data_IF_788006844092
#
_entry.id   IF_788006844092
#
_cell.length_a   1.000
_cell.length_b   1.000
_cell.length_c   1.000
_cell.angle_alpha   90.00
_cell.angle_beta   90.00
_cell.angle_gamma   90.00
#
_symmetry.space_group_name_H-M   'P 1'
#
loop_
_entity.id
_entity.type
_entity.pdbx_description
1 polymer ?
#
# COMPACT_ATOMS: atom_id res chain seq x y z
N UNK A 1 14.19 -5.02 -14.08
CA UNK A 1 14.61 -5.56 -12.73
C UNK A 1 13.47 -5.36 -11.76
N UNK A 2 12.71 -6.49 -11.89
CA UNK A 2 11.14 -6.57 -10.66
C UNK A 2 12.01 -6.55 -9.30
N UNK A 3 11.34 -5.43 -8.56
CA UNK A 3 11.51 -5.05 -7.15
C UNK A 3 10.05 -5.56 -6.52
N UNK A 4 10.47 -7.01 -6.77
CA UNK A 4 9.89 -8.04 -6.04
C UNK A 4 10.04 -7.74 -4.59
N UNK A 5 9.03 -7.44 -3.87
CA UNK A 5 9.37 -7.30 -2.01
C UNK A 5 8.96 -8.93 -1.70
N UNK A 6 10.12 -9.56 -1.75
CA UNK A 6 10.19 -10.72 -1.23
C UNK A 6 9.23 -10.76 -0.01
N UNK A 7 8.32 -10.91 0.00
CA UNK A 7 6.77 -10.81 1.32
C UNK A 7 6.78 -12.12 1.27
N UNK A 8 6.98 -12.66 2.91
CA UNK A 8 6.80 -13.79 2.56
C UNK A 8 5.32 -14.48 2.80
N UNK A 9 5.51 -15.73 2.50
CA UNK A 9 4.14 -17.01 2.19
C UNK A 9 3.46 -16.72 2.78
N UNK A 10 2.52 -16.25 3.21
CA UNK A 10 1.11 -16.36 4.66
C UNK A 10 0.87 -17.29 4.59
N UNK A 11 0.84 -18.12 6.13
CA UNK A 11 0.74 -19.41 6.28
C UNK A 11 -0.60 -19.65 6.13
N UNK A 12 -1.40 -21.14 6.25
CA UNK A 12 -2.61 -21.29 5.94
C UNK A 12 -2.81 -21.71 7.98
N UNK A 13 -2.78 -20.43 8.44
CA UNK A 13 -2.89 -20.23 10.09
C UNK A 13 -4.59 -19.61 10.17
N UNK A 14 -5.73 -19.66 10.89
CA UNK A 14 -7.07 -18.52 10.55
C UNK A 14 -6.56 -17.78 11.76
N UNK A 15 -5.55 -17.06 13.01
CA UNK A 15 -5.66 -15.95 13.46
C UNK A 15 -3.87 -16.04 13.51
N UNK A 16 -3.73 -14.71 13.75
CA UNK A 16 -2.38 -14.15 13.83
C UNK A 16 -2.24 -13.33 14.91
N UNK A 17 -1.10 -13.22 15.12
CA UNK A 17 -0.53 -12.17 16.46
C UNK A 17 -0.82 -10.96 15.56
N UNK A 18 -0.13 -9.78 16.55
CA UNK A 18 0.51 -8.62 15.78
C UNK A 18 1.75 -8.80 15.12
N UNK A 19 2.64 -8.86 16.30
CA UNK A 19 4.08 -9.60 15.72
C UNK A 19 4.00 -10.19 15.00
N UNK A 20 3.30 -11.86 14.39
CA UNK A 20 3.57 -12.37 13.23
C UNK A 20 2.56 -11.37 11.94
N UNK A 21 2.00 -10.84 12.05
CA UNK A 21 1.12 -9.45 11.12
C UNK A 21 2.01 -8.63 10.63
N UNK A 22 2.92 -8.07 11.69
CA UNK A 22 3.90 -6.82 11.48
C UNK A 22 5.38 -7.81 10.38
N UNK A 23 5.75 -8.68 10.80
CA UNK A 23 6.49 -9.65 10.02
C UNK A 23 6.10 -9.95 8.92
N UNK A 24 4.97 -10.60 8.26
CA UNK A 24 4.26 -11.26 7.28
C UNK A 24 3.92 -9.67 6.22
N UNK A 25 3.87 -8.93 7.10
CA UNK A 25 3.37 -7.62 6.05
C UNK A 25 4.51 -7.22 5.81
N UNK A 26 5.69 -6.96 6.39
CA UNK A 26 6.58 -6.13 6.55
C UNK A 26 6.40 -4.36 7.45
N UNK A 27 5.70 -4.36 7.86
CA UNK A 27 5.17 -2.82 8.78
C UNK A 27 5.05 -3.02 10.01
N UNK A 28 5.74 -1.71 10.73
CA UNK A 28 6.50 -1.40 11.73
C UNK A 28 4.91 -1.50 12.70
N UNK A 29 5.04 -2.18 13.90
CA UNK A 29 3.64 -1.91 15.16
C UNK A 29 3.21 -0.64 14.98
N UNK A 30 4.11 0.48 14.83
CA UNK A 30 3.29 1.76 15.15
C UNK A 30 2.54 2.13 13.96
N UNK A 31 3.22 1.92 13.00
CA UNK A 31 2.28 2.74 11.93
C UNK A 31 1.31 1.58 11.72
N UNK A 32 0.80 0.14 12.32
CA UNK A 32 -0.24 -0.24 12.26
C UNK A 32 -1.71 0.27 13.46
N UNK A 33 -0.66 0.63 14.34
CA UNK A 33 -1.54 1.63 15.53
C UNK A 33 -2.52 2.82 15.21
N UNK A 34 -1.51 3.28 14.09
CA UNK A 34 -1.72 4.30 13.87
C UNK A 34 -3.17 4.46 12.46
N UNK A 35 -2.44 3.45 11.84
CA UNK A 35 -3.69 2.63 10.84
C UNK A 35 -4.76 2.44 11.73
N UNK A 36 -5.06 1.49 12.88
CA UNK A 36 -6.10 1.22 13.76
C UNK A 36 -6.67 2.28 13.99
N UNK A 37 -5.90 3.80 14.48
CA UNK A 37 -6.60 4.73 15.18
C UNK A 37 -7.32 5.17 14.10
N UNK A 38 -6.83 5.86 12.54
CA UNK A 38 -7.21 6.40 11.48
C UNK A 38 -8.37 5.31 10.85
N UNK A 39 -8.88 4.15 10.56
CA UNK A 39 -9.46 3.53 10.09
C UNK A 39 -10.55 2.97 10.72
N UNK A 40 -10.24 2.66 12.44
CA UNK A 40 -11.65 2.78 13.37
C UNK A 40 -12.12 0.97 13.52
N UNK A 41 -12.00 0.27 11.63
CA UNK A 41 -12.33 -0.82 11.78
C UNK A 41 -12.13 -1.62 11.11
N UNK A 42 -10.96 -1.52 10.33
CA UNK A 42 -10.51 -1.98 9.11
C UNK A 42 -9.78 -2.69 9.38
N UNK A 43 -9.08 -2.98 10.80
CA UNK A 43 -8.04 -4.25 11.30
C UNK A 43 -8.69 -4.58 12.22
N UNK A 44 -8.86 -5.66 12.23
CA UNK A 44 -10.14 -6.45 13.51
C UNK A 44 -10.85 -6.24 14.48
N UNK A 45 -11.37 -6.73 14.76
CA UNK A 45 -12.41 -6.06 15.88
C UNK A 45 -11.89 -5.64 16.47
N UNK A 46 -11.24 -4.82 17.41
CA UNK A 46 -10.39 -4.54 18.43
C UNK A 46 -9.80 -5.42 19.36
N UNK A 47 -9.35 -6.88 18.88
CA UNK A 47 -8.85 -7.76 19.26
C UNK A 47 -7.21 -7.89 18.89
N UNK A 48 -6.11 -8.53 19.66
CA UNK A 48 -5.01 -8.90 19.20
C UNK A 48 -5.16 -9.96 18.39
N UNK A 49 -6.18 -10.27 17.79
CA UNK A 49 -6.04 -11.24 16.35
C UNK A 49 -6.52 -11.14 15.45
N UNK A 50 -5.65 -11.14 14.47
CA UNK A 50 -5.73 -10.98 12.74
C UNK A 50 -6.20 -12.27 12.41
N UNK A 51 -6.96 -12.06 11.33
CA UNK A 51 -7.58 -13.10 9.95
C UNK A 51 -6.38 -13.15 9.05
N UNK A 52 -6.74 -13.90 8.62
CA UNK A 52 -6.01 -14.41 6.91
C UNK A 52 -6.30 -13.34 6.48
N UNK A 53 -7.62 -12.50 6.04
CA UNK A 53 -7.93 -11.99 5.03
C UNK A 53 -7.54 -10.52 5.45
N UNK A 54 -7.38 -9.96 7.10
CA UNK A 54 -6.78 -8.90 7.92
C UNK A 54 -5.31 -8.76 7.32
N UNK A 55 -4.63 -10.04 7.59
CA UNK A 55 -2.94 -9.60 7.06
C UNK A 55 -2.84 -9.32 5.49
N UNK A 56 -4.30 -9.89 4.38
CA UNK A 56 -3.84 -9.66 3.30
C UNK A 56 -4.47 -8.03 2.61
N UNK A 57 -5.43 -7.81 3.38
CA UNK A 57 -5.69 -6.07 3.04
C UNK A 57 -4.30 -5.47 3.71
N UNK A 58 -3.86 -5.88 5.27
CA UNK A 58 -2.91 -4.70 5.33
C UNK A 58 -1.48 -5.04 4.62
N UNK A 59 -1.15 -6.24 3.80
CA UNK A 59 -0.06 -6.04 3.02
C UNK A 59 -0.62 -5.36 1.51
N UNK A 60 -2.11 -5.02 1.25
CA UNK A 60 -2.24 -4.58 -0.06
C UNK A 60 -2.44 -3.43 0.26
N UNK A 61 -2.81 -2.82 1.52
CA UNK A 61 -2.66 -1.21 1.84
C UNK A 61 -1.27 -0.81 1.70
N UNK A 62 -0.33 -1.43 2.63
CA UNK A 62 1.09 -1.58 2.53
C UNK A 62 1.58 -1.52 1.10
N UNK A 63 1.53 -2.34 0.25
CA UNK A 63 2.10 -2.89 -0.60
C UNK A 63 1.30 -2.93 -2.27
N UNK A 64 0.23 -2.89 -1.70
CA UNK A 64 -0.91 -2.85 -3.21
C UNK A 64 -1.23 -1.72 -4.23
N UNK A 65 -0.55 -0.54 -3.80
CA UNK A 65 -0.17 0.74 -4.81
C UNK A 65 0.54 0.41 -5.08
N UNK A 66 1.53 -0.47 -5.30
CA UNK A 66 2.76 -0.90 -6.44
C UNK A 66 2.01 -2.13 -6.57
N UNK A 67 1.26 -3.26 -6.57
CA UNK A 67 1.18 -4.22 -7.10
C UNK A 67 0.17 -4.39 -7.96
N UNK A 68 -0.89 -3.06 -7.92
CA UNK A 68 -2.00 -2.97 -8.53
C UNK A 68 -1.88 -2.34 -10.26
N UNK A 69 -0.69 -1.43 -10.20
CA UNK A 69 -0.27 -0.58 -11.08
C UNK A 69 0.33 -1.31 -12.11
N UNK A 70 1.12 -2.19 -11.88
CA UNK A 70 1.87 -3.05 -12.84
C UNK A 70 1.00 -4.09 -13.85
N UNK A 71 0.31 -3.87 -13.65
CA UNK A 71 -0.33 -5.09 -14.83
C UNK A 71 -1.98 -4.70 -15.37
N UNK A 72 -2.30 -3.20 -14.75
CA UNK A 72 -3.95 -3.24 -15.01
C UNK A 72 -3.48 -1.85 -16.10
N UNK A 73 -4.14 -2.42 -17.44
CA UNK A 73 -4.16 -1.67 -18.46
C UNK A 73 -5.29 -0.41 -18.14
N UNK A 74 -5.59 0.85 -18.85
CA UNK A 74 -6.29 1.50 -19.25
C UNK A 74 -7.36 0.59 -20.03
N UNK A 75 -8.53 1.45 -20.49
CA UNK A 75 -9.51 0.67 -21.39
C UNK A 75 -8.87 1.16 -22.76
N UNK A 76 -7.54 1.86 -23.41
CA UNK A 76 -7.48 1.84 -24.00
C UNK A 76 -5.85 1.15 -23.84
N UNK A 77 -5.58 0.14 -23.45
CA UNK A 77 -4.56 -0.58 -23.59
C UNK A 77 -3.64 0.15 -22.72
N UNK A 78 -3.15 1.00 -22.79
CA UNK A 78 -1.71 1.80 -21.61
C UNK A 78 -1.80 1.52 -20.68
N UNK A 79 -0.46 1.58 -20.11
CA UNK A 79 -0.03 0.97 -19.16
C UNK A 79 -0.35 1.94 -17.76
N UNK A 80 -1.10 1.79 -16.42
CA UNK A 80 -1.64 2.82 -15.58
C UNK A 80 -0.43 3.11 -15.23
N UNK A 81 -0.19 4.70 -15.40
CA UNK A 81 1.20 5.14 -15.30
C UNK A 81 1.44 5.06 -13.62
N UNK A 82 2.71 4.62 -13.14
CA UNK A 82 3.33 4.60 -11.91
C UNK A 82 2.65 5.30 -11.23
N UNK A 83 2.46 5.72 -9.52
CA UNK A 83 2.52 6.30 -8.72
C UNK A 83 3.80 7.60 -8.53
N UNK A 84 5.05 6.73 -9.07
CA UNK A 84 5.81 7.65 -8.80
C UNK A 84 5.77 8.30 -10.51
N UNK A 85 5.95 7.86 -11.69
CA UNK A 85 5.50 8.87 -12.82
C UNK A 85 3.88 9.63 -12.68
N UNK A 86 3.50 9.34 -11.66
CA UNK A 86 2.11 10.50 -11.94
C UNK A 86 2.60 11.60 -11.23
N UNK A 87 3.49 11.33 -9.85
CA UNK A 87 3.82 12.40 -8.83
C UNK A 87 5.07 13.44 -9.93
N UNK A 88 6.06 12.90 -10.48
CA UNK A 88 6.63 13.52 -11.23
C UNK A 88 6.15 14.25 -12.53
N UNK A 89 5.01 14.19 -13.08
CA UNK A 89 4.38 14.64 -14.22
C UNK A 89 3.54 15.80 -13.56
N UNK A 90 3.01 15.54 -11.99
CA UNK A 90 2.28 16.59 -10.99
C UNK A 90 3.02 17.93 -10.59
N UNK A 91 4.68 17.55 -10.74
CA UNK A 91 5.56 18.33 -9.83
C UNK A 91 6.08 19.38 -11.55
N UNK A 92 6.02 18.59 -12.65
CA UNK A 92 6.51 19.63 -13.57
C UNK A 92 5.27 20.56 -13.95
N UNK A 93 4.15 19.62 -13.96
CA UNK A 93 2.87 20.58 -13.96
C UNK A 93 2.72 22.39 -13.11
N UNK A 94 2.89 21.88 -11.42
CA UNK A 94 3.53 22.46 -10.70
C UNK A 94 4.37 23.58 -11.20
N UNK A 95 5.87 23.11 -11.31
CA UNK A 95 7.09 23.75 -11.64
C UNK A 95 5.88 24.66 -13.00
N UNK A 96 5.51 24.18 -13.55
CA UNK A 96 5.09 25.28 -15.45
C UNK A 96 4.34 26.03 -14.56
N UNK A 97 3.05 26.03 -13.45
CA UNK A 97 2.25 27.07 -13.06
C UNK A 97 3.07 28.12 -12.40
N UNK A 98 4.51 27.56 -11.52
CA UNK A 98 5.06 28.81 -10.37
C UNK A 98 5.49 29.57 -11.79
N UNK A 99 6.16 28.83 -12.58
CA UNK A 99 6.96 29.52 -13.52
C UNK A 99 6.33 31.09 -14.84
N UNK A 100 4.89 30.27 -14.55
CA UNK A 100 4.05 31.45 -15.22
C UNK A 100 3.22 32.58 -14.24
N UNK A 101 3.72 31.66 -12.76
CA UNK A 101 2.76 33.16 -12.08
C UNK A 101 3.97 33.67 -11.04
N UNK A 102 5.07 33.72 -11.44
CA UNK A 102 6.49 34.47 -11.20
C UNK A 102 6.78 35.94 -12.37
N UNK A 103 5.55 36.26 -12.99
CA UNK A 103 5.62 37.22 -13.71
C UNK A 103 4.82 38.37 -13.05
#
# INVERSE_FOLDING_TARGET
MTNNVDLPTIPTKRYFNLQEVCELAQVKPEQLVQWQKQEGRLIGKGGNHFTRLDVIKIRQLHHGISDATQNMLDEWGNPIISNQEMRDELKKMLSNIEKTLAI
#
